data_IF_553063641536
#
_entry.id   IF_553063641536
#
_cell.length_a   1.000
_cell.length_b   1.000
_cell.length_c   1.000
_cell.angle_alpha   90.00
_cell.angle_beta   90.00
_cell.angle_gamma   90.00
#
_symmetry.space_group_name_H-M   'P 1'
#
loop_
_entity.id
_entity.type
_entity.pdbx_description
1 polymer ?
#
# COMPACT_ATOMS: atom_id res chain seq x y z
N UNK A 1 -10.73 -2.45 -18.88
CA UNK A 1 -8.87 -3.08 -18.26
C UNK A 1 -8.12 -2.40 -18.83
N UNK A 2 -7.55 -1.79 -17.45
CA UNK A 2 -6.72 -0.60 -17.83
C UNK A 2 -5.47 -0.18 -17.40
N UNK A 3 -4.87 0.44 -18.79
CA UNK A 3 -3.37 0.50 -18.46
C UNK A 3 -3.12 1.85 -17.70
N UNK A 4 -2.24 2.29 -17.15
CA UNK A 4 -1.87 3.45 -16.76
C UNK A 4 -2.35 5.05 -17.26
N UNK A 5 -3.61 5.70 -16.55
CA UNK A 5 -3.84 6.89 -17.12
C UNK A 5 -3.22 8.13 -17.42
N UNK A 6 -3.03 8.88 -18.15
CA UNK A 6 -2.72 10.25 -17.85
C UNK A 6 -1.85 10.66 -16.88
N UNK A 7 -2.91 10.59 -15.36
CA UNK A 7 -2.33 11.37 -14.62
C UNK A 7 -1.17 10.40 -14.02
N UNK A 8 -2.02 8.92 -14.09
CA UNK A 8 -1.19 8.02 -13.23
C UNK A 8 0.62 8.12 -14.23
N UNK A 9 0.64 8.09 -15.58
CA UNK A 9 1.86 8.11 -15.89
C UNK A 9 2.78 9.55 -16.08
N UNK A 10 2.71 10.69 -15.59
CA UNK A 10 2.99 11.62 -15.16
C UNK A 10 3.82 11.25 -13.88
N UNK A 11 3.32 10.75 -12.86
CA UNK A 11 2.86 10.34 -11.69
C UNK A 11 4.57 9.64 -11.72
N UNK A 12 4.30 8.50 -12.50
CA UNK A 12 5.04 7.10 -12.34
C UNK A 12 6.46 8.09 -13.32
N UNK A 13 6.72 8.69 -13.76
CA UNK A 13 7.74 9.16 -14.49
C UNK A 13 8.29 10.18 -13.07
N UNK A 14 8.02 10.75 -12.12
CA UNK A 14 8.49 11.32 -11.10
C UNK A 14 8.81 10.63 -10.14
N UNK A 15 8.50 9.64 -9.93
CA UNK A 15 9.03 8.10 -8.95
C UNK A 15 10.09 7.34 -9.92
N UNK A 16 9.99 7.61 -11.32
CA UNK A 16 11.42 6.53 -11.93
C UNK A 16 12.38 7.64 -11.70
N UNK A 17 12.36 9.06 -11.59
CA UNK A 17 13.57 9.90 -11.82
C UNK A 17 14.03 10.30 -10.54
N UNK A 18 13.53 9.19 -9.13
CA UNK A 18 14.01 9.36 -8.05
C UNK A 18 15.14 8.05 -7.83
N UNK A 19 15.35 7.41 -9.07
CA UNK A 19 16.15 6.05 -8.54
C UNK A 19 17.31 5.62 -10.20
N UNK A 20 18.39 5.88 -9.44
CA UNK A 20 19.38 5.46 -10.86
C UNK A 20 18.88 4.59 -11.71
N UNK A 21 18.49 3.47 -11.42
CA UNK A 21 18.32 2.24 -12.13
C UNK A 21 16.44 2.22 -12.51
N UNK A 22 15.50 2.15 -13.17
CA UNK A 22 14.52 2.18 -13.26
C UNK A 22 13.52 1.39 -12.74
N UNK A 23 14.36 -0.24 -12.52
CA UNK A 23 13.66 -1.13 -12.32
C UNK A 23 12.93 -1.11 -10.78
N UNK A 24 13.87 0.00 -10.11
CA UNK A 24 13.65 0.35 -8.54
C UNK A 24 12.33 1.02 -8.15
N UNK A 25 11.78 1.56 -9.65
CA UNK A 25 10.85 2.55 -9.16
C UNK A 25 9.54 1.23 -9.04
N UNK A 26 9.62 -0.21 -9.46
CA UNK A 26 8.40 -1.24 -9.81
C UNK A 26 7.63 -1.40 -8.45
N UNK A 27 8.15 -1.09 -7.32
CA UNK A 27 6.86 -1.70 -6.04
C UNK A 27 6.29 -0.22 -6.28
N UNK A 28 6.49 1.28 -6.20
CA UNK A 28 5.57 2.48 -5.63
C UNK A 28 4.86 2.53 -6.93
N UNK A 29 5.52 1.83 -8.78
CA UNK A 29 4.33 1.93 -9.90
C UNK A 29 2.92 0.99 -9.69
N UNK A 30 3.26 -0.41 -8.83
CA UNK A 30 2.71 -1.53 -8.69
C UNK A 30 1.08 -0.41 -7.52
N UNK A 31 1.56 0.14 -7.07
CA UNK A 31 0.79 0.92 -6.18
C UNK A 31 0.08 1.90 -6.71
N UNK A 32 0.96 2.80 -7.58
CA UNK A 32 -0.32 3.64 -8.06
C UNK A 32 -1.02 2.91 -9.25
N UNK A 33 -0.84 1.63 -9.91
CA UNK A 33 -1.77 1.11 -10.50
C UNK A 33 -2.69 0.90 -9.65
N UNK A 34 -2.45 -0.16 -8.31
CA UNK A 34 -3.56 0.03 -7.27
C UNK A 34 -4.52 0.64 -7.06
N UNK A 35 -4.28 1.82 -6.95
CA UNK A 35 -4.58 3.30 -6.33
C UNK A 35 -5.61 3.55 -7.56
N UNK A 36 -5.35 3.59 -9.02
CA UNK A 36 -6.23 3.94 -9.92
C UNK A 36 -7.53 2.79 -10.37
N UNK A 37 -7.30 1.51 -9.71
CA UNK A 37 -8.21 0.31 -10.16
C UNK A 37 -8.92 -0.10 -8.91
N UNK A 38 -8.28 0.05 -7.82
CA UNK A 38 -8.58 -0.91 -6.49
C UNK A 38 -7.73 -2.65 -6.45
N UNK A 39 -7.29 -2.94 -8.03
CA UNK A 39 -6.19 -3.91 -7.58
C UNK A 39 -5.22 -3.43 -9.32
N UNK A 40 -4.37 -4.82 -8.85
CA UNK A 40 -3.27 -4.81 -10.36
C UNK A 40 -3.75 -5.51 -11.28
N UNK A 41 -4.10 -4.78 -12.58
CA UNK A 41 -4.34 -5.53 -13.56
C UNK A 41 -3.74 -5.93 -14.36
N UNK A 42 -3.52 -7.18 -15.58
CA UNK A 42 -2.52 -7.71 -16.12
C UNK A 42 -1.98 -6.62 -16.91
N UNK A 43 -2.92 -6.06 -17.53
CA UNK A 43 -3.02 -5.03 -18.46
C UNK A 43 -1.63 -4.07 -17.72
N UNK A 44 -2.21 -3.43 -16.40
CA UNK A 44 -1.02 -2.58 -15.97
C UNK A 44 -0.30 -2.83 -15.59
N UNK A 45 0.23 -4.44 -15.05
CA UNK A 45 1.60 -4.91 -15.48
C UNK A 45 2.70 -5.08 -16.53
N UNK A 46 1.92 -4.82 -17.57
CA UNK A 46 2.23 -5.35 -18.50
C UNK A 46 3.03 -4.01 -18.77
N UNK A 47 1.83 -2.80 -19.09
CA UNK A 47 2.35 -1.38 -18.51
C UNK A 47 3.46 -1.31 -18.02
N UNK A 48 3.47 -1.30 -16.99
CA UNK A 48 4.38 -1.07 -15.79
C UNK A 48 6.14 -1.82 -16.64
N UNK A 49 5.57 -2.68 -17.19
CA UNK A 49 7.10 -3.72 -17.62
C UNK A 49 7.98 -2.82 -19.19
N UNK A 50 6.79 -2.63 -19.63
CA UNK A 50 7.16 -1.81 -20.96
C UNK A 50 8.00 -0.49 -20.52
N UNK A 51 7.55 0.28 -19.38
CA UNK A 51 7.76 1.51 -18.64
C UNK A 51 9.35 1.52 -18.09
N UNK A 52 9.27 0.26 -17.66
CA UNK A 52 10.34 0.20 -17.16
C UNK A 52 11.83 -0.63 -18.14
N UNK A 53 11.39 -0.92 -18.71
CA UNK A 53 12.49 -1.83 -20.02
C UNK A 53 12.68 -3.16 -19.66
N UNK A 54 11.65 -3.90 -18.61
CA UNK A 54 12.14 -5.36 -17.83
C UNK A 54 10.49 -6.30 -18.56
N UNK A 55 10.69 -7.29 -18.18
CA UNK A 55 9.47 -8.50 -18.31
C UNK A 55 8.34 -8.29 -17.72
N UNK A 56 7.17 -8.56 -18.48
CA UNK A 56 5.96 -9.09 -17.67
C UNK A 56 6.24 -9.69 -16.34
N UNK A 57 7.18 -10.76 -16.89
CA UNK A 57 7.11 -11.81 -15.38
C UNK A 57 7.65 -11.06 -14.26
N UNK A 58 8.98 -10.60 -14.33
CA UNK A 58 9.31 -9.85 -12.98
C UNK A 58 8.63 -8.96 -12.40
N UNK A 59 8.10 -8.45 -13.32
CA UNK A 59 6.33 -7.09 -12.23
C UNK A 59 5.52 -8.45 -11.79
N UNK A 60 4.99 -9.55 -12.60
CA UNK A 60 4.28 -10.42 -11.82
C UNK A 60 5.09 -11.17 -10.66
N UNK A 61 5.95 -11.78 -10.91
CA UNK A 61 6.48 -11.78 -9.81
C UNK A 61 6.64 -11.71 -8.20
N UNK A 62 7.12 -10.08 -8.71
CA UNK A 62 7.31 -9.16 -7.19
C UNK A 62 5.68 -8.95 -6.88
N UNK A 63 4.73 -8.56 -7.95
CA UNK A 63 3.70 -8.44 -7.80
C UNK A 63 3.03 -9.56 -6.66
N UNK A 64 3.12 -11.07 -7.29
CA UNK A 64 2.53 -12.01 -6.24
C UNK A 64 3.67 -12.11 -5.17
N UNK A 65 4.63 -11.44 -4.76
CA UNK A 65 5.43 -11.96 -3.65
C UNK A 65 4.61 -11.08 -2.31
N UNK A 66 4.41 -9.46 -2.37
CA UNK A 66 3.62 -8.94 -1.84
C UNK A 66 2.74 -8.97 -1.77
N UNK A 67 1.87 -9.56 -0.94
CA UNK A 67 0.15 -9.56 -0.27
C UNK A 67 -0.49 -8.63 -0.09
N UNK A 68 -0.03 -7.53 -0.35
CA UNK A 68 -0.24 -5.66 -0.65
C UNK A 68 -1.32 -5.33 -1.71
N UNK A 69 -0.80 -5.97 -3.15
CA UNK A 69 -1.06 -6.24 -4.17
C UNK A 69 -1.95 -6.95 -4.35
N UNK A 70 -2.96 -6.73 -4.96
CA UNK A 70 -4.44 -7.35 -4.89
C UNK A 70 -4.34 -7.69 -6.40
N UNK A 71 -4.93 -8.78 -7.18
CA UNK A 71 -4.83 -9.36 -8.03
C UNK A 71 -6.08 -9.89 -8.81
N UNK A 72 -7.06 -9.57 -8.24
CA UNK A 72 -8.39 -9.68 -8.44
C UNK A 72 -9.10 -8.02 -7.94
N UNK A 73 -10.20 -8.08 -8.25
CA UNK A 73 -11.20 -6.81 -7.72
C UNK A 73 -11.31 -7.06 -6.28
N UNK A 74 -11.59 -5.88 -5.80
CA UNK A 74 -11.75 -5.51 -4.33
C UNK A 74 -12.76 -4.36 -4.44
N UNK A 75 -13.40 -4.48 -3.26
CA UNK A 75 -14.07 -3.47 -3.22
C UNK A 75 -13.60 -2.11 -2.92
N UNK A 76 -14.33 -0.80 -2.94
CA UNK A 76 -13.51 0.94 -3.13
C UNK A 76 -13.11 1.14 -1.50
N UNK A 77 -13.38 -0.17 -0.35
CA UNK A 77 -12.64 0.05 0.56
C UNK A 77 -12.10 -0.92 1.62
N UNK A 78 -10.84 -1.63 1.32
CA UNK A 78 -10.24 -2.79 1.79
C UNK A 78 -10.26 -2.62 3.63
N UNK A 79 -10.78 -3.68 4.27
CA UNK A 79 -11.19 -3.28 5.64
C UNK A 79 -9.80 -4.34 5.90
N UNK A 80 -8.91 -4.37 6.70
CA UNK A 80 -7.58 -5.33 7.17
C UNK A 80 -7.83 -5.24 8.24
N UNK A 81 -8.41 -6.15 9.09
CA UNK A 81 -8.04 -6.01 10.82
C UNK A 81 -6.72 -7.23 10.74
N UNK A 82 -6.11 -6.43 12.16
CA UNK A 82 -5.00 -7.08 12.55
C UNK A 82 -4.94 -8.11 13.88
N UNK A 83 -4.39 -9.16 13.35
CA UNK A 83 -3.87 -10.44 14.13
C UNK A 83 -3.04 -10.89 14.70
N UNK A 84 -1.96 -9.60 14.59
CA UNK A 84 -0.64 -9.77 15.76
C UNK A 84 -0.92 -10.23 16.78
N UNK A 85 -0.23 -10.85 18.00
CA UNK A 85 -0.02 -10.93 19.27
C UNK A 85 -0.90 -10.14 20.02
N UNK A 86 -1.08 -8.47 19.95
CA UNK A 86 -1.92 -8.12 21.09
C UNK A 86 -3.10 -7.59 20.56
N UNK A 87 -3.39 -7.17 19.57
CA UNK A 87 -4.44 -7.55 19.13
C UNK A 87 -5.41 -8.57 18.88
N UNK A 88 -4.98 -10.22 18.61
CA UNK A 88 -5.24 -11.08 19.42
C UNK A 88 -6.02 -11.28 20.61
N UNK A 89 -5.38 -11.38 21.65
CA UNK A 89 -5.03 -10.67 23.08
C UNK A 89 -6.23 -9.88 23.18
N UNK A 90 -6.31 -9.15 22.77
CA UNK A 90 -7.56 -8.10 23.11
C UNK A 90 -8.94 -7.85 22.32
N UNK A 91 -8.79 -9.60 21.31
CA UNK A 91 -10.29 -9.75 21.22
C UNK A 91 -10.16 -9.07 19.75
N UNK A 92 -9.04 -9.36 18.61
CA UNK A 92 -9.18 -9.03 17.69
C UNK A 92 -10.28 -10.02 16.72
N UNK A 93 -10.10 -11.45 17.15
CA UNK A 93 -10.92 -12.28 16.12
C UNK A 93 -12.88 -12.41 16.86
N UNK A 94 -13.12 -11.14 17.73
CA UNK A 94 -14.00 -10.98 17.58
C UNK A 94 -14.59 -9.80 17.21
N UNK A 95 -13.59 -8.98 17.06
CA UNK A 95 -13.79 -7.73 15.89
C UNK A 95 -13.37 -8.12 14.42
N UNK A 96 -12.94 -9.40 14.18
CA UNK A 96 -13.24 -9.92 12.80
C UNK A 96 -14.54 -10.53 12.94
N UNK A 97 -14.98 -10.93 13.38
CA UNK A 97 -16.67 -11.89 13.73
C UNK A 97 -17.42 -11.02 13.32
N UNK A 98 -17.64 -9.70 14.49
CA UNK A 98 -18.37 -8.82 14.33
C UNK A 98 -18.78 -7.95 13.07
N UNK A 99 -17.22 -7.71 12.38
CA UNK A 99 -17.05 -7.01 10.92
C UNK A 99 -17.35 -7.87 9.85
N UNK A 100 -17.45 -9.37 10.12
CA UNK A 100 -18.41 -10.27 9.12
C UNK A 100 -19.42 -10.04 9.25
N UNK A 101 -20.44 -9.98 10.51
CA UNK A 101 -21.80 -9.71 10.83
C UNK A 101 -22.12 -8.73 10.15
N UNK A 102 -21.35 -7.13 10.58
CA UNK A 102 -22.20 -5.92 9.67
C UNK A 102 -21.96 -5.69 8.07
N UNK A 103 -20.76 -6.57 7.91
CA UNK A 103 -20.84 -6.55 6.51
C UNK A 103 -21.54 -7.41 5.77
N UNK A 104 -21.61 -8.72 6.09
CA UNK A 104 -23.08 -9.70 5.86
C UNK A 104 -22.16 -10.31 4.77
N UNK A 105 -20.38 -10.76 5.19
CA UNK A 105 -19.45 -11.36 4.47
C UNK A 105 -18.35 -11.88 5.40
N UNK A 106 -17.55 -13.03 4.48
CA UNK A 106 -16.85 -13.51 5.67
C UNK A 106 -15.82 -13.20 4.68
N UNK A 107 -13.89 -13.23 6.28
CA UNK A 107 -13.26 -13.05 5.80
C UNK A 107 -12.39 -13.29 4.23
N UNK A 108 -11.67 -12.85 3.52
CA UNK A 108 -11.17 -12.84 2.04
C UNK A 108 -12.66 -12.05 0.78
N UNK A 109 -13.97 -12.21 1.37
CA UNK A 109 -14.94 -11.94 0.17
C UNK A 109 -15.06 -10.34 0.48
N UNK A 110 -16.18 -10.16 -0.82
CA UNK A 110 -16.47 -8.40 -1.13
C UNK A 110 -17.85 -8.09 -1.26
N UNK A 111 -18.64 -7.52 -0.72
CA UNK A 111 -20.02 -7.22 -0.27
C UNK A 111 -20.22 -6.77 -1.71
N UNK A 112 -21.58 -7.41 -1.96
CA UNK A 112 -22.61 -7.76 -3.20
C UNK A 112 -22.65 -6.03 -3.98
N UNK A 113 -22.78 -5.00 -3.49
CA UNK A 113 -22.76 -3.91 -3.99
C UNK A 113 -20.96 -2.97 -4.18
N UNK A 114 -20.31 -3.86 -3.89
CA UNK A 114 -18.46 -3.82 -4.43
C UNK A 114 -18.13 -2.80 -2.90
N UNK A 115 -18.39 -2.55 -2.08
CA UNK A 115 -17.89 -0.57 -1.38
C UNK A 115 -16.78 -1.91 -0.23
N UNK A 116 -17.03 -2.70 0.43
CA UNK A 116 -16.33 -2.91 1.32
C UNK A 116 -15.45 -4.51 0.64
N UNK A 117 -14.21 -4.59 1.09
CA UNK A 117 -13.29 -6.36 1.00
C UNK A 117 -12.71 -6.41 2.31
N UNK A 118 -12.79 -7.61 3.03
CA UNK A 118 -12.53 -7.98 4.43
C UNK A 118 -11.57 -8.91 4.35
N UNK A 119 -10.41 -8.50 5.47
CA UNK A 119 -9.44 -9.41 5.63
C UNK A 119 -9.00 -9.26 6.69
N UNK A 120 -8.30 -10.06 7.60
CA UNK A 120 -7.64 -10.41 8.23
C UNK A 120 -6.01 -10.35 8.08
N UNK A 121 -4.81 -9.70 8.68
CA UNK A 121 -4.14 -9.08 8.51
C UNK A 121 -3.15 -9.33 9.35
N UNK A 122 -1.25 -9.74 9.06
CA UNK A 122 -0.40 -9.84 10.05
C UNK A 122 -0.82 -8.39 10.50
N UNK A 123 0.60 -8.21 11.62
CA UNK A 123 1.13 -7.09 12.13
C UNK A 123 1.01 -5.62 11.73
N UNK A 124 0.00 -4.79 11.90
CA UNK A 124 0.42 -3.38 11.31
C UNK A 124 0.78 -2.56 12.22
N UNK A 125 2.07 -2.97 13.48
CA UNK A 125 2.73 -2.68 13.73
C UNK A 125 2.06 -1.19 15.10
N UNK A 126 0.71 -1.52 14.96
CA UNK A 126 -0.17 -0.36 16.04
C UNK A 126 -0.28 -0.87 17.28
N UNK A 127 0.68 -1.74 18.16
CA UNK A 127 0.37 -2.67 19.10
C UNK A 127 -0.05 -1.87 20.55
N UNK A 128 0.25 -0.88 20.55
CA UNK A 128 -0.13 0.52 21.82
C UNK A 128 -1.55 0.29 21.57
N UNK A 129 -2.04 0.62 20.24
CA UNK A 129 -3.58 1.19 19.75
C UNK A 129 -4.40 -0.64 19.59
N UNK A 130 -3.95 -1.05 20.02
CA UNK A 130 -4.67 -2.70 19.96
C UNK A 130 -6.30 -2.60 20.55
N UNK A 131 -7.31 -3.10 20.06
CA UNK A 131 -7.47 -3.79 18.75
C UNK A 131 -7.18 -2.57 17.28
N UNK A 132 -7.00 -3.41 16.57
CA UNK A 132 -6.57 -1.72 15.69
C UNK A 132 -6.46 -2.74 13.91
N UNK A 133 -6.74 -1.63 12.87
CA UNK A 133 -7.77 -2.06 12.12
C UNK A 133 -7.07 -0.87 10.62
N UNK A 134 -7.09 -1.63 9.83
CA UNK A 134 -6.85 -0.42 8.72
C UNK A 134 -7.96 -0.49 7.39
N UNK A 135 -8.54 1.02 7.47
CA UNK A 135 -8.89 0.91 5.71
C UNK A 135 -7.99 1.32 4.80
N UNK A 136 -8.30 1.07 3.76
CA UNK A 136 -7.12 1.34 2.93
C UNK A 136 -6.12 2.17 3.15
N UNK A 137 -5.08 2.01 4.21
CA UNK A 137 -3.74 2.21 4.75
C UNK A 137 -4.39 3.42 5.83
N UNK A 138 -5.72 3.33 6.04
CA UNK A 138 -5.90 4.77 6.86
C UNK A 138 -5.80 3.83 8.07
N UNK A 139 -4.82 4.36 9.42
CA UNK A 139 -4.98 3.64 10.70
C UNK A 139 -6.44 3.82 11.72
N UNK A 140 -7.03 3.18 11.78
CA UNK A 140 -8.19 2.61 13.58
C UNK A 140 -7.44 2.00 14.35
N UNK A 141 -7.39 3.31 15.45
CA UNK A 141 -7.25 2.51 16.68
C UNK A 141 -8.25 2.29 17.75
N UNK A 142 -7.55 1.49 18.85
CA UNK A 142 -8.27 1.11 20.09
C UNK A 142 -10.32 0.55 19.25
N UNK A 143 -10.14 0.04 18.15
CA UNK A 143 -11.62 0.08 17.76
C UNK A 143 -12.37 -1.41 18.42
N UNK A 144 -13.81 -0.75 18.80
CA UNK A 144 -14.63 -1.53 19.33
C UNK A 144 -15.79 -2.03 18.48
N UNK A 145 -16.62 -2.71 18.87
CA UNK A 145 -17.27 -3.19 17.75
C UNK A 145 -18.37 -2.27 17.58
N UNK A 146 -19.08 -0.91 18.38
CA UNK A 146 -19.75 -0.33 18.15
C UNK A 146 -19.11 1.18 17.12
N UNK A 147 -17.98 1.11 17.45
CA UNK A 147 -16.78 2.22 16.75
C UNK A 147 -16.66 1.33 15.13
N UNK A 148 -16.55 0.28 15.03
CA UNK A 148 -16.82 -0.45 13.93
C UNK A 148 -17.44 -0.33 13.00
N UNK A 149 -19.15 -0.49 13.51
CA UNK A 149 -20.41 -0.32 13.05
C UNK A 149 -20.32 1.37 12.67
N UNK A 150 -20.32 2.24 13.51
CA UNK A 150 -19.72 3.46 13.13
C UNK A 150 -19.31 4.20 12.08
N UNK A 151 -18.00 3.77 12.06
CA UNK A 151 -16.95 3.35 10.62
C UNK A 151 -17.59 3.10 9.75
N UNK A 152 -18.41 1.94 9.26
CA UNK A 152 -18.81 1.25 8.24
C UNK A 152 -19.76 2.41 7.85
N UNK A 153 -20.91 3.06 8.58
CA UNK A 153 -22.02 3.85 7.98
C UNK A 153 -21.18 5.40 7.86
N UNK A 154 -20.65 6.13 8.71
CA UNK A 154 -20.06 6.93 8.52
C UNK A 154 -19.05 7.11 6.90
N UNK A 155 -18.18 5.83 6.47
CA UNK A 155 -18.11 5.25 5.09
C UNK A 155 -18.82 5.29 4.08
N UNK A 156 -20.12 4.35 4.06
CA UNK A 156 -21.25 4.58 3.27
C UNK A 156 -21.92 6.07 3.09
N UNK A 157 -21.95 7.03 4.31
CA UNK A 157 -22.63 7.82 3.97
C UNK A 157 -21.76 9.14 3.62
N UNK A 158 -20.23 8.85 3.09
CA UNK A 158 -19.30 9.38 2.27
C UNK A 158 -18.52 10.39 3.46
N UNK A 159 -19.11 10.65 4.34
CA UNK A 159 -18.55 11.56 5.86
C UNK A 159 -16.97 11.32 6.00
N UNK A 160 -16.11 10.12 5.57
CA UNK A 160 -14.68 9.58 5.74
C UNK A 160 -13.85 10.02 4.57
N UNK A 161 -14.10 11.42 3.98
CA UNK A 161 -13.04 12.19 3.07
C UNK A 161 -11.30 11.43 3.71
N UNK A 162 -10.65 11.57 4.50
CA UNK A 162 -9.74 11.17 4.75
C UNK A 162 -9.02 9.65 4.20
N UNK A 163 -10.58 8.67 3.82
CA UNK A 163 -9.78 7.67 3.92
C UNK A 163 -10.35 7.67 2.01
N UNK A 164 -9.23 7.89 1.39
CA UNK A 164 -10.04 7.85 -0.54
C UNK A 164 -10.24 6.16 -1.06
N UNK A 165 -10.68 6.18 -1.89
CA UNK A 165 -11.22 4.70 -2.51
C UNK A 165 -10.20 4.30 -2.77
N UNK A 166 -10.00 3.13 -2.84
CA UNK A 166 -8.98 2.17 -3.02
C UNK A 166 -7.65 2.37 -2.76
N UNK A 167 -7.28 3.47 -1.83
CA UNK A 167 -6.41 3.97 -1.29
C UNK A 167 -5.20 4.66 -1.73
N UNK A 168 -4.40 5.04 -0.72
CA UNK A 168 -3.19 5.80 -1.62
C UNK A 168 -1.99 5.79 -0.49
N UNK A 169 -1.13 5.35 -0.81
CA UNK A 169 0.03 4.94 0.35
C UNK A 169 0.65 6.12 0.96
N UNK A 170 0.85 7.32 0.36
CA UNK A 170 0.95 8.85 1.13
C UNK A 170 -0.31 9.46 1.17
N UNK A 171 -0.49 10.65 2.71
CA UNK A 171 -1.48 11.37 2.46
C UNK A 171 -0.49 12.81 1.69
N UNK A 172 0.65 12.66 1.83
CA UNK A 172 1.71 14.34 1.25
C UNK A 172 2.50 13.51 -0.12
N UNK A 173 2.22 13.85 -1.52
CA UNK A 173 3.18 13.20 -2.26
C UNK A 173 4.24 14.22 -2.21
N UNK A 174 5.88 13.89 -1.78
CA UNK A 174 6.80 14.39 -1.65
C UNK A 174 7.26 14.66 -2.68
N UNK A 175 7.09 16.03 -2.84
CA UNK A 175 8.46 16.47 -4.12
C UNK A 175 9.49 17.07 -3.69
N UNK A 176 10.86 16.61 -4.47
CA UNK A 176 12.18 17.18 -3.79
C UNK A 176 12.32 17.84 -4.86
N UNK A 177 12.85 19.22 -4.86
CA UNK A 177 13.44 19.46 -6.06
C UNK A 177 14.66 19.62 -6.56
N UNK A 178 15.17 19.69 -7.82
CA UNK A 178 16.18 19.17 -8.36
C UNK A 178 17.43 19.53 -7.34
N UNK A 179 17.98 21.05 -6.74
CA UNK A 179 18.70 21.12 -5.91
C UNK A 179 18.82 20.52 -4.54
N UNK A 180 17.60 19.48 -4.17
CA UNK A 180 17.33 18.82 -3.02
C UNK A 180 17.49 17.42 -2.91
N UNK A 181 18.13 17.14 -4.64
CA UNK A 181 18.28 15.46 -4.53
C UNK A 181 19.23 15.33 -4.07
N UNK A 182 19.04 14.09 -3.02
CA UNK A 182 20.39 13.59 -2.85
C UNK A 182 20.66 12.46 -3.79
N UNK A 183 22.10 13.07 -4.04
CA UNK A 183 22.70 12.37 -5.22
C UNK A 183 22.54 11.09 -5.09
N UNK A 184 21.57 10.43 -6.10
CA UNK A 184 21.22 8.58 -6.38
C UNK A 184 22.78 8.23 -6.92
N UNK A 185 23.77 8.86 -7.29
CA UNK A 185 24.66 7.60 -7.74
C UNK A 185 24.68 6.49 -7.55
N UNK A 186 24.90 5.75 -8.96
CA UNK A 186 25.11 4.55 -8.97
C UNK A 186 26.19 3.81 -7.88
N UNK A 187 26.12 3.05 -6.73
CA UNK A 187 27.27 1.74 -5.77
C UNK A 187 28.35 2.10 -6.57
N UNK A 188 28.24 1.74 -8.06
CA UNK A 188 29.52 1.33 -8.99
C UNK A 188 30.51 2.70 -8.86
N UNK A 189 29.76 4.12 -8.46
CA UNK A 189 30.67 5.72 -8.63
C UNK A 189 30.49 6.13 -7.47
N UNK A 190 29.79 5.30 -6.26
CA UNK A 190 30.13 6.02 -4.99
C UNK A 190 31.86 5.51 -4.99
N UNK A 191 32.48 7.37 -4.38
CA UNK A 191 33.44 7.09 -3.62
C UNK A 191 33.49 6.47 -2.20
N UNK A 192 34.71 6.09 -2.07
CA UNK A 192 34.83 5.87 -0.47
C UNK A 192 34.57 7.35 0.58
N UNK A 193 33.74 7.06 1.73
CA UNK A 193 33.64 7.97 2.62
C UNK A 193 34.77 8.91 3.12
N UNK A 194 34.58 9.63 2.85
CA UNK A 194 36.07 10.76 3.15
C UNK A 194 36.57 10.23 4.80
N UNK A 195 35.44 10.07 5.87
CA UNK A 195 35.75 9.42 7.32
C UNK A 195 36.46 8.14 7.05
N UNK A 196 36.06 7.40 6.47
CA UNK A 196 36.58 5.90 6.61
C UNK A 196 38.28 5.99 6.07
N UNK A 197 38.86 6.68 4.98
CA UNK A 197 39.96 7.17 5.20
C UNK A 197 41.07 7.84 6.29
N UNK A 198 40.41 8.93 6.94
CA UNK A 198 40.76 9.37 7.97
C UNK A 198 40.81 8.39 9.36
N UNK A 199 40.23 7.10 9.26
CA UNK A 199 40.33 6.47 10.31
C UNK A 199 41.44 5.27 9.91
N UNK A 200 42.09 4.95 8.65
CA UNK A 200 43.18 3.97 8.44
C UNK A 200 44.57 4.49 8.64
N UNK A 201 44.97 5.61 9.28
CA UNK A 201 46.02 5.74 10.01
C UNK A 201 46.68 5.10 11.22
N UNK A 202 45.97 4.81 11.64
CA UNK A 202 45.85 3.75 13.23
C UNK A 202 45.10 2.37 13.51
N UNK A 203 45.55 2.06 12.42
CA UNK A 203 45.25 0.28 12.72
C UNK A 203 46.76 -0.17 12.21
#
# INVERSE_FOLDING_TARGET
MSRLNEESLRIANEIIDRYPKSKSALIPLLHLAQEQEGWVTNDAMTHIAEILEITAAEVLGTCSFYEMFKRSPVGEYQVNICHGISCHLLGADNLLHHAEDTLGITEGETTEDGKFSLEGVECIAACTEAPCLQVNYRYQNKVTASYFDELVQEIRDGKRLEIPKHGSLAKIRQSVPNERLAGSELIEKAQQPEWLSRNGENL
#
